data_IF_780276121334
#
_entry.id   IF_780276121334
#
_cell.length_a   1.000
_cell.length_b   1.000
_cell.length_c   1.000
_cell.angle_alpha   90.00
_cell.angle_beta   90.00
_cell.angle_gamma   90.00
#
_symmetry.space_group_name_H-M   'P 1'
#
loop_
_entity.id
_entity.type
_entity.pdbx_description
1 polymer ?
#
# COMPACT_ATOMS: atom_id res chain seq x y z
N UNK A 1 -1.25 -18.07 -9.49
CA UNK A 1 -1.78 -17.01 -10.29
C UNK A 1 -3.11 -17.23 -10.59
N UNK A 2 -3.93 -18.39 -10.68
CA UNK A 2 -5.35 -18.60 -10.56
C UNK A 2 -5.75 -17.93 -8.98
N UNK A 3 -5.26 -18.25 -7.65
CA UNK A 3 -5.92 -18.48 -6.67
C UNK A 3 -5.78 -16.71 -6.20
N UNK A 4 -4.37 -15.81 -6.80
CA UNK A 4 -4.25 -14.59 -6.68
C UNK A 4 -5.28 -13.46 -7.46
N UNK A 5 -5.38 -13.93 -8.90
CA UNK A 5 -6.40 -13.90 -9.92
C UNK A 5 -7.71 -13.55 -9.43
N UNK A 6 -8.37 -14.69 -8.81
CA UNK A 6 -9.44 -14.63 -7.86
C UNK A 6 -10.05 -13.65 -6.94
N UNK A 7 -8.87 -13.39 -6.36
CA UNK A 7 -8.90 -12.70 -5.14
C UNK A 7 -8.90 -10.98 -5.95
N UNK A 8 -8.23 -10.82 -6.88
CA UNK A 8 -8.36 -9.41 -7.36
C UNK A 8 -9.63 -9.20 -8.48
N UNK A 9 -10.89 -10.15 -8.66
CA UNK A 9 -11.83 -10.18 -9.53
C UNK A 9 -12.69 -8.69 -9.61
N UNK A 10 -12.53 -8.13 -8.02
CA UNK A 10 -13.39 -6.77 -7.87
C UNK A 10 -12.38 -5.63 -8.47
N UNK A 11 -11.20 -5.70 -9.37
CA UNK A 11 -10.64 -4.34 -9.40
C UNK A 11 -10.26 -5.13 -11.21
N UNK A 12 -11.69 -5.48 -11.90
CA UNK A 12 -11.86 -4.97 -13.73
C UNK A 12 -10.51 -4.77 -14.03
N UNK A 13 -10.27 -3.13 -13.71
CA UNK A 13 -9.00 -2.38 -14.60
C UNK A 13 -7.56 -3.00 -14.50
N UNK A 14 -6.76 -3.38 -13.24
CA UNK A 14 -6.15 -4.31 -13.20
C UNK A 14 -5.67 -5.33 -13.22
N UNK A 15 -6.25 -6.19 -13.45
CA UNK A 15 -6.20 -8.03 -14.16
C UNK A 15 -6.45 -7.51 -15.60
N UNK A 16 -6.83 -6.38 -16.31
CA UNK A 16 -6.88 -6.53 -17.89
C UNK A 16 -5.35 -5.58 -18.20
N UNK A 17 -5.09 -4.94 -17.39
CA UNK A 17 -3.27 -4.29 -17.38
C UNK A 17 -2.39 -5.53 -16.99
N UNK A 18 -2.87 -6.32 -16.89
CA UNK A 18 -1.71 -7.71 -15.67
C UNK A 18 -1.68 -8.89 -17.15
N UNK A 19 -2.58 -8.82 -17.48
CA UNK A 19 -3.07 -9.68 -18.67
C UNK A 19 -1.98 -9.42 -19.94
N UNK A 20 -2.25 -8.14 -20.16
CA UNK A 20 -1.66 -7.37 -21.01
C UNK A 20 -0.46 -7.18 -21.03
N UNK A 21 0.34 -6.77 -20.01
CA UNK A 21 2.18 -6.91 -19.20
C UNK A 21 2.17 -8.83 -19.57
N UNK A 22 1.33 -9.65 -19.17
CA UNK A 22 1.64 -10.97 -19.36
C UNK A 22 1.61 -11.18 -20.88
N UNK A 23 1.08 -11.23 -21.60
CA UNK A 23 1.24 -11.63 -22.96
C UNK A 23 2.08 -10.61 -23.90
N UNK A 24 2.59 -9.53 -23.61
CA UNK A 24 3.30 -8.49 -24.22
C UNK A 24 4.47 -8.91 -24.19
N UNK A 25 5.05 -9.23 -22.69
CA UNK A 25 6.30 -9.96 -22.07
C UNK A 25 6.42 -11.10 -22.99
N UNK A 26 5.49 -12.14 -22.54
CA UNK A 26 5.97 -13.26 -23.48
C UNK A 26 5.95 -12.93 -25.04
N UNK A 27 5.36 -12.47 -25.80
CA UNK A 27 6.02 -11.89 -27.13
C UNK A 27 7.49 -11.12 -27.14
N UNK A 28 7.60 -9.92 -26.75
CA UNK A 28 8.91 -9.09 -26.52
C UNK A 28 10.12 -10.82 -26.14
N UNK A 29 9.69 -11.51 -25.22
CA UNK A 29 11.01 -12.60 -24.99
C UNK A 29 11.11 -13.49 -25.67
N UNK A 30 10.04 -13.96 -26.11
CA UNK A 30 10.31 -14.93 -27.61
C UNK A 30 10.67 -14.14 -28.68
N UNK A 31 10.62 -12.85 -29.27
CA UNK A 31 11.25 -12.80 -30.14
C UNK A 31 12.53 -12.09 -30.17
N UNK A 32 13.01 -12.12 -28.60
CA UNK A 32 14.54 -11.98 -28.30
C UNK A 32 15.19 -13.41 -27.85
N UNK A 33 14.46 -14.66 -28.49
CA UNK A 33 14.91 -15.88 -28.03
C UNK A 33 15.10 -15.85 -26.34
N UNK A 34 14.58 -15.14 -25.81
CA UNK A 34 14.92 -15.25 -23.87
C UNK A 34 13.76 -15.38 -23.23
N UNK A 35 13.03 -16.46 -23.79
CA UNK A 35 11.64 -17.39 -22.98
C UNK A 35 12.21 -17.74 -22.01
N UNK A 36 12.92 -18.17 -21.24
CA UNK A 36 13.54 -18.52 -20.04
C UNK A 36 13.35 -17.68 -19.11
N UNK A 37 13.33 -16.41 -19.42
CA UNK A 37 12.66 -15.29 -18.40
C UNK A 37 11.62 -14.52 -17.79
N UNK A 38 10.60 -15.35 -18.69
CA UNK A 38 9.18 -15.16 -18.61
C UNK A 38 8.47 -15.74 -17.36
N UNK A 39 9.33 -16.77 -16.78
CA UNK A 39 9.00 -17.07 -15.21
C UNK A 39 8.98 -16.12 -14.56
N UNK A 40 10.29 -14.89 -14.61
CA UNK A 40 10.56 -13.64 -13.82
C UNK A 40 9.54 -12.80 -13.56
N UNK A 41 8.85 -12.76 -14.91
CA UNK A 41 7.57 -11.54 -15.22
C UNK A 41 6.41 -12.21 -14.41
N UNK A 42 6.37 -13.45 -14.43
CA UNK A 42 4.98 -14.30 -13.68
C UNK A 42 5.09 -14.07 -12.28
N UNK A 43 6.47 -14.38 -11.81
CA UNK A 43 6.58 -14.43 -10.53
C UNK A 43 6.59 -12.87 -9.93
N UNK A 44 6.69 -11.97 -10.59
CA UNK A 44 6.75 -10.52 -10.16
C UNK A 44 5.18 -10.13 -10.26
N UNK A 45 4.42 -10.26 -10.94
CA UNK A 45 2.98 -10.09 -10.97
C UNK A 45 2.82 -10.80 -9.94
N UNK A 46 2.83 -12.11 -9.61
CA UNK A 46 2.64 -12.53 -8.50
C UNK A 46 2.68 -11.98 -7.07
N UNK A 47 4.12 -11.58 -7.20
CA UNK A 47 4.31 -10.59 -5.97
C UNK A 47 3.35 -9.36 -5.72
N UNK A 48 3.34 -8.68 -6.46
CA UNK A 48 2.49 -7.53 -6.85
C UNK A 48 0.92 -7.72 -6.51
N UNK A 49 0.70 -8.89 -7.06
CA UNK A 49 -0.79 -8.92 -6.55
C UNK A 49 -1.09 -9.70 -5.32
N UNK A 50 0.26 -10.31 -4.71
CA UNK A 50 -0.47 -10.72 -3.03
C UNK A 50 0.14 -9.19 -2.03
N UNK A 51 1.16 -8.56 -2.31
CA UNK A 51 1.11 -7.00 -1.91
C UNK A 51 -0.04 -6.66 -2.18
N UNK A 52 -1.10 -6.37 -3.12
CA UNK A 52 -2.22 -5.33 -2.92
C UNK A 52 -3.25 -6.60 -2.06
N UNK A 53 -3.80 -7.62 -2.63
CA UNK A 53 -4.29 -8.50 -1.74
C UNK A 53 -4.06 -8.17 0.16
N UNK A 54 -2.83 -8.46 0.39
CA UNK A 54 -2.42 -8.16 1.61
C UNK A 54 -2.99 -6.37 2.37
N UNK A 55 -2.50 -5.50 1.40
CA UNK A 55 -2.78 -4.18 1.68
C UNK A 55 -4.08 -3.65 1.93
N UNK A 56 -4.99 -4.53 1.60
CA UNK A 56 -6.54 -4.74 1.76
C UNK A 56 -7.04 -4.95 2.84
N UNK A 57 -6.23 -5.72 3.66
CA UNK A 57 -6.57 -6.96 4.78
C UNK A 57 -5.88 -5.78 6.17
N UNK A 58 -4.49 -4.76 6.11
CA UNK A 58 -4.11 -4.15 6.70
C UNK A 58 -4.94 -3.08 7.41
N UNK A 59 -5.35 -3.45 8.60
CA UNK A 59 -6.45 -2.45 9.08
C UNK A 59 -5.46 -1.81 9.96
N UNK A 60 -5.50 -0.31 10.51
CA UNK A 60 -4.95 0.45 11.36
C UNK A 60 -4.51 -0.04 12.49
N UNK A 61 -5.58 -0.99 13.08
CA UNK A 61 -5.20 -1.70 14.61
C UNK A 61 -4.15 -2.37 14.32
N UNK A 62 -3.95 -3.17 13.30
CA UNK A 62 -3.53 -4.51 12.45
C UNK A 62 -1.46 -3.49 13.25
N UNK A 63 -1.32 -2.18 12.47
CA UNK A 63 -0.52 -1.60 12.48
C UNK A 63 0.02 -1.68 14.49
N UNK A 64 -0.96 -0.97 14.92
CA UNK A 64 -0.82 -0.66 16.53
C UNK A 64 -0.19 -1.86 17.01
N UNK A 65 -1.00 -3.11 16.87
CA UNK A 65 -0.79 -4.15 17.71
C UNK A 65 0.74 -5.24 16.87
N UNK A 66 1.14 -4.88 15.98
CA UNK A 66 2.22 -4.92 15.68
C UNK A 66 3.58 -4.19 16.29
N UNK A 67 3.72 -2.39 16.02
CA UNK A 67 4.44 -1.83 16.25
C UNK A 67 4.18 -1.37 17.54
N UNK A 68 3.30 -1.27 18.06
CA UNK A 68 2.77 -0.59 19.31
C UNK A 68 3.32 0.60 19.56
N UNK A 69 3.45 1.56 20.66
CA UNK A 69 3.70 3.01 20.38
C UNK A 69 4.53 3.62 19.04
N UNK A 70 4.90 2.52 19.04
CA UNK A 70 6.15 3.42 17.39
C UNK A 70 5.35 3.33 16.37
N UNK A 71 4.47 2.54 16.21
CA UNK A 71 3.54 2.46 15.25
C UNK A 71 2.37 3.98 15.12
N UNK A 72 2.09 4.46 16.11
CA UNK A 72 1.37 5.84 16.36
C UNK A 72 1.53 6.85 15.29
N UNK A 73 2.88 7.22 14.74
CA UNK A 73 3.24 8.17 13.92
C UNK A 73 2.86 7.93 12.58
N UNK A 74 2.96 6.64 12.05
CA UNK A 74 2.74 5.80 10.92
C UNK A 74 1.26 5.67 10.99
N UNK A 75 0.17 5.69 11.64
CA UNK A 75 -1.13 5.94 11.72
C UNK A 75 -1.44 6.99 11.81
N UNK A 76 -0.60 8.19 12.36
CA UNK A 76 -1.21 9.45 11.97
C UNK A 76 -1.19 9.85 10.65
N UNK A 77 0.52 9.77 9.74
CA UNK A 77 0.51 9.72 8.64
C UNK A 77 -0.44 9.11 7.67
N UNK A 78 -0.78 7.80 7.86
CA UNK A 78 -1.81 7.13 6.85
C UNK A 78 -3.57 7.90 7.28
N UNK A 79 -3.70 8.47 8.51
CA UNK A 79 -5.02 9.00 8.62
C UNK A 79 -5.09 10.69 8.26
N UNK A 80 -3.87 11.21 7.41
CA UNK A 80 -3.86 12.98 7.46
C UNK A 80 -3.27 12.71 5.49
N UNK A 81 -3.04 11.50 5.03
CA UNK A 81 -2.78 10.99 3.31
C UNK A 81 -3.45 11.81 3.01
N UNK A 82 -4.71 11.22 2.95
CA UNK A 82 -5.87 11.49 1.94
C UNK A 82 -5.94 13.13 2.01
N UNK A 83 -6.06 13.49 3.20
CA UNK A 83 -6.30 15.37 3.57
C UNK A 83 -4.86 16.13 2.19
N UNK A 84 -4.01 15.60 3.24
CA UNK A 84 -2.80 15.97 2.74
C UNK A 84 -3.02 16.22 0.50
N UNK A 85 -3.21 14.71 0.16
CA UNK A 85 -3.08 14.40 -1.28
C UNK A 85 -4.52 15.83 -1.90
N UNK A 86 -5.76 15.92 -1.18
CA UNK A 86 -6.44 16.86 -1.43
C UNK A 86 -6.31 18.17 -1.56
N UNK A 87 -5.45 18.61 -0.08
CA UNK A 87 -4.86 19.98 -0.51
C UNK A 87 -3.79 20.13 -1.38
N UNK A 88 -3.13 19.27 -1.78
CA UNK A 88 -1.86 19.17 -2.80
C UNK A 88 -2.89 19.52 -4.52
N UNK A 89 -3.75 18.64 -4.31
CA UNK A 89 -4.34 18.56 -5.27
C UNK A 89 -5.36 19.99 -5.87
N UNK A 90 -5.25 20.80 -4.70
CA UNK A 90 -6.23 22.58 -5.01
C UNK A 90 -5.33 23.21 -5.17
N UNK A 91 -4.25 23.19 -4.44
CA UNK A 91 -2.84 23.82 -4.58
C UNK A 91 -2.77 23.53 -5.46
N UNK A 92 -2.52 22.78 -6.54
CA UNK A 92 -2.11 22.31 -8.13
C UNK A 92 -2.81 23.27 -8.94
N UNK A 93 -4.22 22.99 -8.61
CA UNK A 93 -5.34 23.67 -9.41
C UNK A 93 -5.40 24.60 -9.26
N UNK A 94 -5.25 25.70 -7.90
CA UNK A 94 -5.19 26.99 -7.96
C UNK A 94 -4.27 27.60 -8.77
N UNK A 95 -3.21 26.95 -8.64
CA UNK A 95 -1.29 27.68 -8.74
C UNK A 95 -1.38 27.17 -10.97
N UNK A 96 -2.61 26.35 -11.43
CA UNK A 96 -2.81 26.19 -12.53
C UNK A 96 -3.58 27.70 -13.01
N UNK A 97 -4.56 27.70 -12.58
CA UNK A 97 -5.50 28.61 -12.64
C UNK A 97 -5.19 30.09 -12.79
N UNK A 98 -3.98 30.07 -12.39
CA UNK A 98 -3.03 31.62 -11.66
C UNK A 98 -2.19 31.86 -12.81
N UNK A 99 -2.00 30.80 -13.69
CA UNK A 99 -0.98 30.71 -14.63
C UNK A 99 0.42 30.88 -14.08
N UNK A 100 0.74 30.32 -12.85
CA UNK A 100 2.05 29.53 -11.81
C UNK A 100 2.25 28.40 -12.60
N UNK A 101 3.28 28.74 -13.53
CA UNK A 101 3.73 27.30 -13.75
C UNK A 101 4.22 26.29 -12.76
N UNK A 102 5.12 25.19 -12.83
CA UNK A 102 5.19 24.24 -12.10
C UNK A 102 6.23 25.03 -11.03
N UNK A 103 6.33 25.43 -9.85
CA UNK A 103 6.99 26.16 -9.40
C UNK A 103 6.97 26.00 -7.70
N UNK A 104 8.66 24.76 -7.69
CA UNK A 104 8.15 24.05 -6.49
C UNK A 104 7.80 24.63 -4.94
N UNK A 105 8.42 26.10 -4.85
CA UNK A 105 8.84 26.81 -3.54
C UNK A 105 6.96 27.39 -3.71
N UNK A 106 6.41 27.90 -4.59
CA UNK A 106 4.82 28.24 -4.83
C UNK A 106 3.96 27.00 -4.19
N UNK A 107 4.33 25.89 -4.54
CA UNK A 107 3.88 24.88 -4.73
C UNK A 107 3.82 24.11 -2.85
N UNK A 108 5.17 24.62 -2.45
CA UNK A 108 5.37 23.59 -1.36
C UNK A 108 5.32 24.64 0.25
N UNK A 109 5.01 25.94 -0.39
CA UNK A 109 4.60 26.86 0.45
C UNK A 109 3.42 26.60 1.55
N UNK A 110 2.44 26.76 0.98
CA UNK A 110 0.69 26.51 0.80
C UNK A 110 0.59 25.05 2.21
N UNK A 111 1.33 24.12 1.27
CA UNK A 111 1.53 23.09 2.27
C UNK A 111 2.04 22.95 3.28
N UNK A 112 3.38 23.17 3.30
CA UNK A 112 4.05 23.44 4.84
C UNK A 112 3.32 24.22 5.37
N UNK A 113 2.61 25.21 5.41
CA UNK A 113 2.11 25.81 6.24
C UNK A 113 0.65 25.43 6.96
N UNK A 114 0.07 24.49 6.11
CA UNK A 114 -0.72 23.62 6.84
C UNK A 114 -0.23 22.18 7.60
N UNK A 115 0.62 21.42 7.02
CA UNK A 115 1.48 20.63 7.93
C UNK A 115 1.90 20.95 9.07
N UNK A 116 2.44 22.31 9.46
CA UNK A 116 3.08 23.11 10.48
C UNK A 116 1.50 23.03 11.25
N UNK A 117 0.72 23.87 11.00
CA UNK A 117 -0.59 23.78 11.74
C UNK A 117 -1.57 22.66 11.85
N UNK A 118 -1.42 21.70 11.59
CA UNK A 118 -2.41 20.10 12.06
C UNK A 118 -1.13 19.64 12.57
N UNK A 119 0.10 20.06 12.49
CA UNK A 119 1.00 19.31 13.41
C UNK A 119 0.48 20.03 15.12
N UNK A 120 0.73 21.46 14.76
CA UNK A 120 0.50 21.80 16.45
C UNK A 120 -0.75 21.89 17.30
N UNK A 121 -1.89 21.48 16.12
CA UNK A 121 -3.43 21.02 16.31
C UNK A 121 -3.27 19.63 17.26
N UNK A 122 -2.84 18.65 16.68
CA UNK A 122 -2.45 17.16 16.92
C UNK A 122 -1.61 17.76 18.20
N UNK A 123 -0.53 18.09 18.08
CA UNK A 123 0.13 18.24 19.17
C UNK A 123 -0.92 18.89 20.89
N UNK A 124 -1.67 19.91 20.57
CA UNK A 124 -2.53 20.17 21.85
C UNK A 124 -3.43 19.29 21.90
N UNK A 125 -4.27 18.77 20.99
CA UNK A 125 -5.14 17.60 20.96
C UNK A 125 -4.77 16.21 21.93
N UNK A 126 -3.46 15.76 21.89
CA UNK A 126 -2.58 15.08 22.13
C UNK A 126 -2.45 15.59 23.26
N UNK A 127 -1.69 16.30 23.60
CA UNK A 127 -1.36 16.79 25.38
C UNK A 127 -2.37 17.49 25.95
N UNK A 128 -4.05 17.74 25.44
CA UNK A 128 -5.28 17.92 25.99
C UNK A 128 -6.06 17.02 26.53
N UNK A 129 -5.91 15.92 25.22
CA UNK A 129 -6.73 14.74 26.09
C UNK A 129 -6.16 13.56 26.40
N UNK A 130 -4.93 13.42 26.45
CA UNK A 130 -3.93 12.04 26.22
C UNK A 130 -2.65 12.54 27.39
N UNK A 131 -2.84 12.93 28.47
CA UNK A 131 -1.83 13.11 29.92
C UNK A 131 -1.89 11.63 29.93
N UNK A 132 -1.25 10.62 29.62
CA UNK A 132 -1.25 9.18 30.23
C UNK A 132 0.06 8.35 28.65
N UNK A 133 0.50 7.55 29.15
CA UNK A 133 1.86 6.87 28.47
C UNK A 133 1.06 5.70 27.64
N UNK A 134 0.93 4.94 26.60
CA UNK A 134 -0.18 4.24 25.97
C UNK A 134 0.36 2.76 26.50
N UNK A 135 -1.74 2.47 27.27
CA UNK A 135 -1.84 1.59 27.71
C UNK A 135 -2.26 0.52 26.79
N UNK A 136 -2.23 1.02 25.24
CA UNK A 136 -2.88 -0.05 24.46
C UNK A 136 -2.38 -1.28 24.65
N UNK A 137 -3.51 -2.54 25.44
CA UNK A 137 -2.92 -4.37 25.41
C UNK A 137 -2.77 -4.26 23.79
N UNK A 138 -2.02 -5.04 23.44
CA UNK A 138 -1.32 -5.49 22.41
C UNK A 138 -2.04 -6.68 22.23
N UNK A 139 -3.19 -6.84 21.37
CA UNK A 139 -3.62 -8.08 20.88
C UNK A 139 -3.32 -8.61 20.00
N UNK A 140 -2.47 -9.88 19.83
CA UNK A 140 -1.95 -10.84 18.80
C UNK A 140 -2.41 -11.84 18.50
N UNK A 141 -3.52 -12.04 18.95
CA UNK A 141 -4.17 -13.21 18.53
C UNK A 141 -4.29 -12.69 16.97
N UNK A 142 -4.07 -14.14 16.46
CA UNK A 142 -4.07 -14.23 14.39
C UNK A 142 -6.04 -14.49 14.60
N UNK A 143 -6.01 -13.33 13.41
CA UNK A 143 -8.05 -12.78 13.01
C UNK A 143 -7.52 -14.25 12.47
N UNK A 144 -9.29 -14.62 11.55
CA UNK A 144 -9.35 -15.62 10.83
C UNK A 144 -8.69 -15.64 9.34
N UNK A 145 -8.77 -14.53 8.76
CA UNK A 145 -8.16 -13.93 7.58
C UNK A 145 -6.62 -14.24 7.73
N UNK A 146 -5.79 -14.54 9.10
CA UNK A 146 -4.34 -14.60 9.19
C UNK A 146 -4.14 -16.45 9.21
N UNK A 147 -5.64 -16.49 9.60
CA UNK A 147 -5.22 -18.34 9.99
C UNK A 147 -5.35 -19.05 8.34
N UNK A 148 -6.28 -18.20 7.49
CA UNK A 148 -6.62 -18.28 6.04
C UNK A 148 -4.96 -18.47 5.18
N UNK A 149 -4.65 -16.98 5.64
CA UNK A 149 -3.57 -16.80 4.20
C UNK A 149 -2.58 -17.98 4.90
N UNK A 150 -2.22 -18.31 6.43
CA UNK A 150 -1.05 -19.19 6.75
C UNK A 150 -1.35 -20.41 6.12
N UNK A 151 -2.59 -20.89 5.96
CA UNK A 151 -2.99 -22.33 5.64
C UNK A 151 -2.04 -22.32 3.95
N UNK A 152 -3.32 -21.33 3.52
CA UNK A 152 -2.44 -21.06 2.22
C UNK A 152 -1.36 -20.92 1.71
N UNK A 153 0.14 -20.32 2.38
CA UNK A 153 1.01 -20.19 2.60
C UNK A 153 1.87 -21.25 2.61
N UNK A 154 1.30 -22.25 3.90
CA UNK A 154 1.88 -23.62 4.10
C UNK A 154 2.03 -24.72 2.83
N UNK A 155 0.43 -24.19 2.36
CA UNK A 155 0.35 -25.17 1.41
C UNK A 155 0.89 -24.98 0.20
N UNK A 156 1.24 -23.84 -0.34
CA UNK A 156 1.91 -23.32 -1.46
C UNK A 156 3.52 -23.65 -1.28
N UNK A 157 3.86 -23.41 0.03
CA UNK A 157 5.14 -24.08 0.09
C UNK A 157 5.51 -25.55 0.41
N UNK A 158 4.35 -26.34 1.02
CA UNK A 158 4.72 -27.98 0.80
C UNK A 158 4.74 -28.18 -0.71
N UNK A 159 3.81 -28.00 -1.68
CA UNK A 159 3.46 -27.86 -2.78
C UNK A 159 5.17 -27.57 -3.76
N UNK A 160 5.53 -26.34 -3.49
CA UNK A 160 6.59 -26.16 -4.03
C UNK A 160 7.72 -26.91 -3.86
N UNK A 161 7.79 -27.68 -2.86
CA UNK A 161 8.78 -28.65 -1.79
C UNK A 161 9.00 -29.96 -2.71
N UNK A 162 7.41 -30.27 -3.40
CA UNK A 162 6.81 -31.38 -3.73
C UNK A 162 7.17 -31.40 -5.50
N UNK A 163 7.16 -29.96 -5.51
CA UNK A 163 7.60 -30.53 -7.23
C UNK A 163 7.98 -29.23 -7.26
N UNK A 164 9.18 -29.78 -7.37
CA UNK A 164 10.47 -28.90 -7.82
C UNK A 164 10.16 -28.60 -9.23
N UNK A 165 10.09 -27.66 -9.48
CA UNK A 165 9.99 -26.57 -10.76
C UNK A 165 11.31 -26.46 -11.57
#
# INVERSE_FOLDING_TARGET
>A
MAITIAMLFRRKGIFITEILIAVFSYFVLSYFGKSYLYVFTVRAITYINLYFAISELVDKSTVLDALGEKGVPIIIALAYYPYFFQLSSEVSFYAKARGIGFNPIKISRPLLVEMIRVAENLYVAYTVKLFGNYSGKRNLKPRTSDLILLTIGVAIFTLSVMFPL
#
